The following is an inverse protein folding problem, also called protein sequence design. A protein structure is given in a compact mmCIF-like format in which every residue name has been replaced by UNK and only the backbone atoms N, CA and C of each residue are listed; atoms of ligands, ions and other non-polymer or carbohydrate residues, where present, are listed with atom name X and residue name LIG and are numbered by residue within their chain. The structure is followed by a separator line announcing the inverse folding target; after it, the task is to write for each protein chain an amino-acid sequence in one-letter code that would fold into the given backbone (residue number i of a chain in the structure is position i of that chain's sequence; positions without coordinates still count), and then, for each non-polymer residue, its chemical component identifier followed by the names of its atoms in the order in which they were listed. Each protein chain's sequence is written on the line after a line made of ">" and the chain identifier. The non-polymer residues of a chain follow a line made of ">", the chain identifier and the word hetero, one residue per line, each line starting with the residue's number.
data_IF_812898520462
#
_entry.id   IF_812898520462
#
_cell.length_a   1.000
_cell.length_b   1.000
_cell.length_c   1.000
_cell.angle_alpha   90.00
_cell.angle_beta   90.00
_cell.angle_gamma   90.00
#
_symmetry.space_group_name_H-M   'P 1'
#
loop_
_entity.id
_entity.type
_entity.pdbx_description
1 polymer ?
#
# COMPACT_ATOMS: atom_id res chain seq x y z
N UNK A 1 -5.66 13.39 6.10
CA UNK A 1 -4.48 12.63 6.01
C UNK A 1 -5.00 11.62 4.72
N UNK A 2 -5.86 10.84 5.11
CA UNK A 2 -6.08 9.08 4.75
C UNK A 2 -7.06 9.59 3.53
N UNK A 3 -8.04 10.46 3.06
CA UNK A 3 -8.63 10.76 1.40
C UNK A 3 -7.28 11.29 1.32
N UNK A 4 -6.15 12.23 1.37
CA UNK A 4 -5.38 12.44 0.55
C UNK A 4 -4.45 11.49 -0.05
N UNK A 5 -4.29 10.63 0.84
CA UNK A 5 -3.15 9.46 0.21
C UNK A 5 -3.97 8.68 -0.28
N UNK A 6 -5.45 8.26 -0.11
CA UNK A 6 -6.52 7.69 -0.84
C UNK A 6 -6.18 8.23 -2.35
N UNK A 7 -6.41 8.91 -2.17
CA UNK A 7 -6.36 9.84 -3.44
C UNK A 7 -5.31 10.07 -4.57
N UNK A 8 -4.09 10.38 -4.13
CA UNK A 8 -2.69 10.00 -4.15
C UNK A 8 -2.50 8.50 -5.00
N UNK A 9 -2.79 7.76 -4.12
CA UNK A 9 -2.78 5.98 -5.02
C UNK A 9 -3.67 6.37 -5.85
N UNK A 10 -4.92 6.15 -5.96
CA UNK A 10 -5.60 6.37 -7.15
C UNK A 10 -4.75 7.18 -8.58
N UNK A 11 -4.25 8.22 -8.17
CA UNK A 11 -4.08 9.37 -9.44
C UNK A 11 -2.96 8.13 -9.54
N UNK A 12 -2.29 7.86 -9.31
CA UNK A 12 -1.19 6.97 -9.56
C UNK A 12 -1.47 5.77 -10.30
N UNK A 13 -2.75 5.17 -9.97
CA UNK A 13 -2.98 4.00 -11.00
C UNK A 13 -3.68 4.03 -11.79
N UNK A 14 -5.06 5.40 -12.13
CA UNK A 14 -5.10 5.83 -12.80
C UNK A 14 -5.14 6.65 -14.09
N UNK A 15 -3.81 8.05 -13.48
CA UNK A 15 -3.50 8.91 -14.77
C UNK A 15 -1.66 9.28 -14.57
N UNK A 16 -1.25 8.06 -14.54
CA UNK A 16 0.41 8.74 -14.33
C UNK A 16 0.96 7.01 -14.88
N UNK A 17 1.84 7.64 -16.09
CA UNK A 17 2.39 6.63 -16.81
C UNK A 17 3.76 6.26 -15.85
N UNK A 18 3.80 5.10 -16.84
CA UNK A 18 5.22 4.47 -15.77
C UNK A 18 6.48 5.52 -15.76
N UNK A 19 7.11 6.44 -16.25
CA UNK A 19 8.09 6.67 -16.41
C UNK A 19 7.88 8.07 -15.22
N UNK A 20 6.85 8.62 -15.00
CA UNK A 20 6.69 9.19 -13.42
C UNK A 20 6.59 8.68 -12.38
N UNK A 21 6.26 7.23 -12.29
CA UNK A 21 6.50 6.07 -11.31
C UNK A 21 7.88 5.93 -11.15
N UNK A 22 8.65 5.66 -12.00
CA UNK A 22 9.93 5.30 -11.75
C UNK A 22 11.28 6.32 -11.85
N UNK A 23 10.55 7.67 -11.65
CA UNK A 23 10.98 8.88 -11.36
C UNK A 23 11.05 8.91 -9.65
N UNK A 24 9.18 9.11 -9.34
CA UNK A 24 9.03 9.10 -8.17
C UNK A 24 9.78 8.23 -7.21
N UNK A 25 10.03 7.25 -7.70
CA UNK A 25 10.95 5.79 -6.35
C UNK A 25 12.71 6.19 -6.34
N UNK A 26 13.05 6.98 -6.78
CA UNK A 26 14.85 7.47 -6.77
C UNK A 26 14.84 7.49 -5.85
N UNK A 27 15.68 7.36 -5.28
CA UNK A 27 16.44 7.80 -3.71
C UNK A 27 17.97 8.71 -4.47
N UNK A 28 18.63 8.40 -5.08
CA UNK A 28 19.99 9.64 -6.05
C UNK A 28 19.68 10.03 -6.94
N UNK A 29 19.93 11.55 -7.25
CA UNK A 29 19.93 11.91 -8.66
C UNK A 29 20.78 11.72 -9.92
N UNK A 30 21.14 10.40 -9.71
CA UNK A 30 21.46 9.46 -11.03
C UNK A 30 21.10 8.49 -10.92
N UNK A 31 20.46 7.70 -10.29
CA UNK A 31 19.58 6.47 -10.11
C UNK A 31 19.12 5.90 -11.14
N UNK A 32 19.28 4.84 -11.95
CA UNK A 32 18.34 4.19 -12.49
C UNK A 32 17.79 3.68 -11.93
N UNK A 33 16.73 3.27 -11.94
CA UNK A 33 15.28 2.18 -11.79
C UNK A 33 14.50 1.51 -12.43
N UNK A 34 14.63 0.27 -11.94
CA UNK A 34 13.74 -0.58 -13.11
C UNK A 34 12.05 -0.87 -12.41
N UNK A 35 11.83 -0.72 -11.28
CA UNK A 35 10.90 -0.84 -10.72
C UNK A 35 10.25 0.29 -10.36
N UNK A 36 8.86 0.73 -11.14
CA UNK A 36 7.93 1.70 -10.60
C UNK A 36 7.52 1.67 -9.51
N UNK A 37 7.17 3.11 -8.98
CA UNK A 37 6.27 3.63 -7.79
C UNK A 37 5.38 2.23 -7.92
N UNK A 38 4.81 1.40 -6.86
CA UNK A 38 3.65 0.70 -6.60
C UNK A 38 2.66 0.99 -5.43
N UNK A 39 1.55 1.12 -6.17
CA UNK A 39 0.31 0.99 -5.02
C UNK A 39 0.85 0.30 -4.09
N UNK A 40 -0.43 0.67 -3.18
CA UNK A 40 -0.96 -0.75 -2.13
C UNK A 40 -1.26 -1.56 -2.77
N UNK A 41 -1.52 -2.73 -2.56
CA UNK A 41 -2.63 -3.67 -3.25
C UNK A 41 -4.03 -3.08 -2.54
N UNK A 42 -3.79 -3.78 -1.31
CA UNK A 42 -5.35 -3.45 -0.57
C UNK A 42 -5.65 -2.04 -0.37
N UNK A 43 -6.78 -1.66 -0.82
CA UNK A 43 -7.10 -0.70 -0.23
C UNK A 43 -7.44 0.19 1.09
N UNK A 44 -7.46 -1.34 2.19
CA UNK A 44 -7.26 -0.72 3.50
C UNK A 44 -5.67 -0.33 4.05
N UNK A 45 -4.99 -1.16 3.51
CA UNK A 45 -3.28 -1.22 3.97
C UNK A 45 -2.72 0.35 3.99
N UNK A 46 -3.28 1.23 2.45
CA UNK A 46 -2.92 2.33 2.68
C UNK A 46 -3.07 3.27 3.78
N UNK A 47 -4.27 3.15 4.30
CA UNK A 47 -4.91 3.53 5.67
C UNK A 47 -3.83 3.29 6.75
N UNK A 48 -3.50 2.53 7.00
CA UNK A 48 -2.67 1.18 7.90
C UNK A 48 -0.70 2.52 7.90
N UNK A 49 -0.51 2.51 6.73
CA UNK A 49 0.53 3.42 6.17
C UNK A 49 0.45 5.02 6.21
N UNK A 50 -0.92 5.58 6.51
CA UNK A 50 -0.84 6.87 7.02
C UNK A 50 -0.71 7.85 7.95
N UNK A 51 -1.01 6.07 9.09
CA UNK A 51 -1.07 7.21 10.56
C UNK A 51 0.56 7.45 11.18
N UNK A 52 1.77 7.29 10.60
CA UNK A 52 2.54 7.90 10.77
C UNK A 52 2.58 9.45 10.41
N UNK A 53 2.10 10.06 9.31
CA UNK A 53 1.35 11.26 8.93
C UNK A 53 0.73 12.02 9.70
N UNK A 54 -0.52 11.04 9.91
CA UNK A 54 -1.60 11.60 11.04
C UNK A 54 -1.18 12.00 12.38
N UNK A 55 0.07 11.26 13.00
CA UNK A 55 0.50 11.54 14.08
C UNK A 55 1.52 12.79 14.19
N UNK A 56 2.42 13.32 13.08
CA UNK A 56 2.71 13.94 12.81
C UNK A 56 2.07 15.39 12.62
N UNK A 57 1.10 15.64 12.14
CA UNK A 57 -0.13 16.71 12.13
C UNK A 57 -0.54 16.60 13.37
N UNK A 58 -0.95 15.81 13.83
CA UNK A 58 -1.63 16.02 15.30
C UNK A 58 -0.24 16.59 16.49
N UNK A 59 1.30 16.16 16.13
CA UNK A 59 2.14 16.64 16.88
C UNK A 59 2.44 18.15 16.93
N UNK A 60 1.76 18.44 15.17
CA UNK A 60 2.39 20.06 14.97
C UNK A 60 1.07 20.73 15.72
N UNK A 61 0.00 20.24 15.34
CA UNK A 61 -1.55 21.00 16.00
C UNK A 61 -1.48 21.14 17.68
N UNK A 62 -0.87 20.17 18.37
CA UNK A 62 -0.71 20.46 19.66
C UNK A 62 0.79 20.97 19.77
N UNK A 63 1.80 21.18 19.41
CA UNK A 63 2.91 22.11 19.75
C UNK A 63 2.77 23.60 18.77
N UNK A 64 1.92 23.64 18.23
CA UNK A 64 1.78 25.46 17.78
C UNK A 64 1.07 25.91 18.97
N UNK A 65 0.12 25.38 19.10
CA UNK A 65 -0.58 25.87 20.17
C UNK A 65 0.41 26.11 21.76
N UNK A 66 -0.29 27.77 22.52
CA UNK A 66 0.22 27.58 23.54
C UNK A 66 0.12 26.44 24.59
N UNK A 67 1.30 26.46 25.29
CA UNK A 67 1.16 25.15 26.45
C UNK A 67 2.50 24.98 27.22
N UNK A 68 1.83 24.36 28.79
CA UNK A 68 2.55 24.57 29.70
C UNK A 68 3.87 23.64 29.90
N UNK A 69 4.03 22.86 28.92
CA UNK A 69 5.14 21.57 28.63
C UNK A 69 6.29 21.81 28.21
N UNK A 70 7.24 21.12 28.51
CA UNK A 70 8.36 21.51 27.81
C UNK A 70 8.41 20.81 26.18
N UNK A 71 8.07 21.22 24.86
CA UNK A 71 8.37 21.11 23.54
C UNK A 71 9.55 21.54 22.96
N UNK A 72 9.56 20.55 21.63
CA UNK A 72 10.55 20.83 20.93
C UNK A 72 10.57 21.92 20.06
N UNK A 73 12.10 22.78 20.27
CA UNK A 73 12.15 24.39 20.01
C UNK A 73 12.03 24.86 18.22
N UNK A 74 11.70 23.59 17.29
CA UNK A 74 11.78 23.98 16.20
C UNK A 74 10.93 24.75 16.01
N UNK A 75 10.97 25.24 15.01
CA UNK A 75 9.90 26.38 13.97
C UNK A 75 9.55 26.30 12.73
N UNK A 76 8.13 26.58 11.99
CA UNK A 76 8.26 26.87 11.07
C UNK A 76 8.80 27.89 10.06
N UNK A 77 9.02 27.62 8.96
CA UNK A 77 9.47 28.52 7.90
C UNK A 77 8.17 29.45 7.60
N UNK A 78 8.01 30.54 6.97
CA UNK A 78 7.10 31.64 6.47
C UNK A 78 6.67 30.53 5.44
N UNK A 79 6.81 29.92 4.21
CA UNK A 79 6.13 28.89 3.79
C UNK A 79 5.35 27.99 4.52
N UNK A 80 5.67 27.38 5.46
CA UNK A 80 5.53 26.08 5.95
C UNK A 80 4.47 26.61 7.14
N UNK A 81 4.34 27.98 7.61
CA UNK A 81 3.35 28.05 8.69
C UNK A 81 2.27 29.12 7.88
N UNK A 82 2.46 29.61 6.56
CA UNK A 82 1.67 29.97 5.59
C UNK A 82 0.61 29.07 5.37
N UNK A 83 1.10 27.26 4.43
CA UNK A 83 0.54 26.30 3.97
C UNK A 83 -0.08 25.78 5.65
N UNK A 84 0.05 26.15 6.41
CA UNK A 84 -0.36 25.44 8.20
C UNK A 84 -1.41 26.28 8.31
N UNK A 85 -1.45 27.65 8.16
CA UNK A 85 -2.63 28.50 8.51
C UNK A 85 -3.88 28.04 7.40
N UNK A 86 -3.39 27.97 6.07
CA UNK A 86 -4.63 27.72 5.43
C UNK A 86 -5.15 26.30 5.49
N UNK A 87 -4.46 24.95 6.22
CA UNK A 87 -5.26 23.79 6.43
C UNK A 87 -5.46 23.52 7.79
N UNK A 88 -5.43 24.49 8.44
CA UNK A 88 -6.35 24.93 10.07
C UNK A 88 -7.32 25.27 9.75
N UNK A 89 -7.87 26.30 8.76
CA UNK A 89 -8.45 27.35 8.08
C UNK A 89 -9.55 26.39 7.18
N UNK A 90 -8.74 25.27 6.43
CA UNK A 90 -9.84 24.56 5.94
C UNK A 90 -10.52 23.25 6.87
N UNK A 91 -9.84 23.07 7.35
CA UNK A 91 -10.33 21.87 8.74
C UNK A 91 -11.30 22.68 9.64
N UNK A 92 -10.87 24.01 10.08
CA UNK A 92 -12.25 24.16 10.46
C UNK A 92 -13.90 24.37 10.02
N UNK A 93 -13.58 24.71 8.81
CA UNK A 93 -14.74 24.67 7.77
C UNK A 93 -15.16 23.40 7.38
N UNK A 94 -14.51 22.42 7.39
CA UNK A 94 -14.95 20.76 7.61
C UNK A 94 -15.88 20.49 8.43
N UNK A 95 -15.31 21.10 9.60
CA UNK A 95 -16.01 21.07 10.68
C UNK A 95 -17.63 22.03 11.27
N UNK A 96 -17.28 22.81 10.36
CA UNK A 96 -18.34 23.93 10.65
C UNK A 96 -19.53 23.61 9.79
N UNK A 97 -19.05 22.73 9.31
CA UNK A 97 -20.56 22.36 8.08
C UNK A 97 -20.75 22.92 6.90
N UNK A 98 -19.71 23.46 6.02
CA UNK A 98 -19.83 24.63 4.58
C UNK A 98 -19.42 22.92 3.61
N UNK A 99 -20.08 21.41 4.64
CA UNK A 99 -19.75 20.81 3.24
C UNK A 99 -20.93 20.39 3.10
N UNK A 100 -21.49 20.67 1.89
CA UNK A 100 -22.70 20.06 1.06
C UNK A 100 -21.62 19.10 0.02
N UNK A 101 -22.23 18.03 -0.14
CA UNK A 101 -21.38 16.66 -0.99
C UNK A 101 -20.84 16.05 0.54
N UNK A 102 -21.30 14.83 0.64
CA UNK A 102 -20.78 13.71 1.30
C UNK A 102 -21.25 12.71 2.08
N UNK A 103 -22.60 12.00 1.49
CA UNK A 103 -23.09 11.20 1.48
C UNK A 103 -22.92 9.77 1.27
N UNK A 104 -22.53 8.88 2.14
CA UNK A 104 -21.90 7.48 1.65
C UNK A 104 -20.72 6.83 2.05
N UNK A 105 -20.32 6.58 2.97
CA UNK A 105 -19.31 5.72 3.79
C UNK A 105 -19.07 5.70 4.84
N UNK A 106 -20.67 5.26 5.41
CA UNK A 106 -19.95 4.84 7.44
C UNK A 106 -20.82 3.15 6.90
N UNK A 107 -19.94 2.36 8.35
CA UNK A 107 -20.18 0.91 8.91
C UNK A 107 -19.47 -0.02 8.34
N UNK A 108 -19.01 -0.78 8.41
CA UNK A 108 -18.62 -1.15 9.95
C UNK A 108 -17.21 -1.74 10.08
N UNK A 109 -15.98 -2.38 10.64
CA UNK A 109 -16.25 -2.66 11.65
C UNK A 109 -15.14 -2.91 12.89
N UNK A 110 -14.80 -2.27 13.86
CA UNK A 110 -13.95 -2.46 14.94
C UNK A 110 -13.61 -3.34 15.44
N UNK A 111 -12.73 -4.34 14.97
CA UNK A 111 -12.24 -5.39 16.16
C UNK A 111 -10.93 -5.72 16.00
N UNK A 112 -10.57 -5.58 17.09
CA UNK A 112 -8.74 -6.17 17.56
C UNK A 112 -7.80 -7.43 16.56
N UNK A 113 -6.67 -7.05 16.39
CA UNK A 113 -5.52 -7.58 17.13
C UNK A 113 -3.90 -6.84 17.15
N UNK A 114 -3.71 -7.05 18.06
CA UNK A 114 -2.39 -7.33 17.87
C UNK A 114 -1.35 -8.67 17.01
N UNK A 115 -0.96 -8.82 16.10
CA UNK A 115 -0.24 -9.85 15.55
C UNK A 115 0.78 -8.68 15.04
N UNK A 116 2.23 -9.90 15.14
CA UNK A 116 3.80 -9.27 15.01
C UNK A 116 4.38 -9.19 13.70
N UNK A 117 5.11 -7.98 13.81
CA UNK A 117 6.50 -8.16 13.01
C UNK A 117 6.48 -9.16 11.40
N UNK A 118 6.82 -8.35 10.87
CA UNK A 118 7.96 -8.34 9.49
C UNK A 118 7.30 -9.51 8.79
N UNK A 119 6.88 -8.49 7.15
CA UNK A 119 7.43 -9.22 6.11
C UNK A 119 7.20 -7.84 5.15
N UNK A 120 8.55 -7.48 4.60
CA UNK A 120 9.07 -6.28 3.61
C UNK A 120 10.17 -7.04 3.50
N UNK A 121 10.69 -7.87 3.15
CA UNK A 121 11.67 -8.23 2.23
C UNK A 121 11.24 -7.91 0.91
N UNK A 122 12.76 -7.24 0.14
CA UNK A 122 12.56 -7.06 -1.39
C UNK A 122 11.98 -8.55 -1.84
N UNK A 123 11.19 -8.44 -2.66
CA UNK A 123 10.57 -9.33 -3.79
C UNK A 123 9.75 -9.18 -5.08
N UNK A 124 10.54 -8.90 -5.91
CA UNK A 124 10.33 -8.74 -7.40
C UNK A 124 9.09 -9.68 -7.58
N UNK A 125 7.94 -9.61 -8.18
CA UNK A 125 7.22 -9.95 -8.98
C UNK A 125 6.20 -9.61 -9.56
N UNK A 126 5.88 -10.57 -10.61
CA UNK A 126 5.51 -10.17 -12.44
C UNK A 126 4.25 -9.23 -12.28
N UNK A 127 3.93 -8.03 -13.16
CA UNK A 127 2.84 -7.15 -13.18
C UNK A 127 2.13 -8.03 -14.65
N UNK A 128 0.66 -8.72 -14.04
CA UNK A 128 -0.07 -8.99 -14.77
C UNK A 128 -0.73 -7.71 -15.26
N UNK A 129 -0.48 -7.17 -16.73
CA UNK A 129 -1.21 -6.32 -17.44
C UNK A 129 -2.69 -6.46 -17.69
N UNK A 130 -3.71 -6.28 -17.07
CA UNK A 130 -5.14 -5.79 -17.64
C UNK A 130 -5.43 -4.70 -18.71
N UNK A 131 -5.67 -5.31 -19.36
CA UNK A 131 -6.06 -4.25 -20.77
C UNK A 131 -7.48 -3.13 -20.23
N UNK A 132 -7.79 -2.23 -20.12
CA UNK A 132 -9.00 -0.98 -20.06
C UNK A 132 -9.82 -1.66 -20.72
N UNK A 133 -11.25 -2.31 -20.85
CA UNK A 133 -12.41 -2.18 -21.51
C UNK A 133 -12.65 -0.68 -21.24
N UNK A 134 -13.11 -0.31 -22.54
CA UNK A 134 -13.88 1.04 -23.21
C UNK A 134 -15.21 1.01 -22.27
N UNK A 135 -15.14 1.95 -21.27
CA UNK A 135 -16.33 2.33 -20.74
C UNK A 135 -16.28 3.60 -20.16
N UNK A 136 -17.38 4.34 -20.72
CA UNK A 136 -17.27 5.76 -20.79
C UNK A 136 -16.93 6.38 -19.12
N UNK A 137 -15.62 7.28 -18.88
CA UNK A 137 -14.87 7.52 -17.50
C UNK A 137 -15.67 8.14 -16.74
N UNK A 138 -15.62 7.98 -15.40
CA UNK A 138 -16.01 8.88 -14.03
C UNK A 138 -15.60 10.04 -14.12
N UNK A 139 -15.69 11.67 -14.33
CA UNK A 139 -15.15 12.70 -14.58
C UNK A 139 -13.85 12.45 -13.31
N UNK A 140 -13.11 12.91 -13.93
CA UNK A 140 -11.33 13.23 -13.21
C UNK A 140 -12.48 14.00 -11.93
N UNK A 141 -11.81 12.85 -10.87
CA UNK A 141 -12.13 13.41 -9.16
C UNK A 141 -11.08 14.50 -8.75
N UNK A 142 -11.62 15.30 -8.48
CA UNK A 142 -10.74 16.62 -7.83
C UNK A 142 -10.34 16.11 -6.54
N UNK A 143 -8.74 16.65 -5.86
CA UNK A 143 -8.46 16.88 -4.34
C UNK A 143 -10.12 18.16 -4.09
N UNK A 144 -10.56 17.72 -2.32
CA UNK A 144 -10.93 18.12 -1.74
C UNK A 144 -10.16 19.95 -1.00
N UNK A 145 -10.68 20.85 -1.14
CA UNK A 145 -10.33 22.15 -0.33
C UNK A 145 -9.20 21.55 0.81
N UNK A 146 -9.64 20.56 1.48
CA UNK A 146 -8.65 20.41 3.02
C UNK A 146 -7.75 19.40 2.30
N UNK A 147 -8.38 18.49 1.54
CA UNK A 147 -6.73 17.24 1.27
C UNK A 147 -5.35 18.13 0.26
N UNK A 148 -6.15 19.17 -0.30
CA UNK A 148 -5.34 19.93 -0.99
C UNK A 148 -4.22 20.96 -0.16
N UNK A 149 -4.68 21.97 0.74
CA UNK A 149 -4.10 22.46 2.01
C UNK A 149 -3.57 21.31 2.84
N UNK A 150 -3.74 20.09 2.34
CA UNK A 150 -3.00 19.44 3.70
C UNK A 150 -2.08 19.03 2.83
N UNK A 151 -2.00 18.59 1.43
CA UNK A 151 -0.81 18.52 0.62
C UNK A 151 0.21 19.47 0.37
N UNK A 152 -0.15 20.30 0.30
CA UNK A 152 0.77 21.89 0.28
C UNK A 152 1.68 22.26 1.39
N UNK A 153 0.69 22.04 2.75
CA UNK A 153 1.34 21.31 4.01
C UNK A 153 2.73 20.72 3.80
N UNK A 154 2.28 19.08 3.89
CA UNK A 154 3.05 18.41 3.71
C UNK A 154 4.44 18.00 2.65
N UNK A 155 4.11 18.99 1.23
CA UNK A 155 5.01 19.20 0.55
C UNK A 155 5.95 20.29 0.74
N UNK A 156 5.63 21.37 1.76
CA UNK A 156 6.31 22.33 2.35
C UNK A 156 7.00 21.55 3.59
N UNK A 157 6.83 21.22 4.24
CA UNK A 157 7.76 20.15 5.43
C UNK A 157 8.80 19.35 4.42
N UNK A 158 8.36 18.89 3.39
CA UNK A 158 9.50 17.99 2.72
C UNK A 158 10.56 18.63 2.05
N UNK A 159 9.57 19.83 1.23
CA UNK A 159 10.77 20.67 1.08
C UNK A 159 11.65 22.09 2.00
N UNK A 160 11.75 21.52 2.78
CA UNK A 160 12.25 22.05 3.75
C UNK A 160 14.44 21.62 3.66
N UNK A 161 14.71 22.72 3.95
CA UNK A 161 16.40 22.56 3.52
C UNK A 161 17.26 22.81 5.01
N UNK A 162 17.80 21.48 5.52
CA UNK A 162 18.62 21.29 6.71
C UNK A 162 20.16 22.74 6.26
N UNK A 163 20.37 23.50 7.05
CA UNK A 163 21.45 23.71 6.98
C UNK A 163 22.46 24.00 7.67
N UNK A 164 22.46 23.55 9.45
CA UNK A 164 22.80 23.84 10.48
C UNK A 164 22.50 22.48 11.78
N UNK A 165 21.48 22.40 11.85
CA UNK A 165 21.40 21.25 12.86
C UNK A 165 20.01 20.26 12.05
N UNK A 166 19.91 18.79 12.49
CA UNK A 166 18.59 18.25 11.66
C UNK A 166 17.54 18.72 12.13
N UNK A 167 17.17 18.58 13.83
CA UNK A 167 16.63 18.85 14.35
C UNK A 167 15.37 20.49 14.56
N UNK A 168 16.66 21.47 13.22
CA UNK A 168 15.59 22.47 13.05
C UNK A 168 14.17 22.74 12.12
N UNK A 169 14.62 21.32 11.29
CA UNK A 169 13.52 20.77 10.70
C UNK A 169 12.29 20.48 11.12
N UNK A 170 11.21 20.82 11.37
CA UNK A 170 10.12 20.70 12.12
C UNK A 170 9.56 18.92 11.49
N UNK A 171 9.89 18.23 10.41
CA UNK A 171 9.69 17.09 10.14
C UNK A 171 10.29 16.09 10.80
N UNK A 172 11.54 16.53 10.94
CA UNK A 172 12.54 15.63 11.84
C UNK A 172 12.55 15.31 12.63
N UNK A 173 11.65 16.81 13.63
CA UNK A 173 11.65 16.86 14.78
C UNK A 173 10.28 15.80 15.26
N UNK A 174 9.42 16.02 14.26
CA UNK A 174 8.09 14.99 14.34
C UNK A 174 8.43 13.91 14.30
N UNK A 175 9.41 13.39 13.33
CA UNK A 175 9.50 11.80 12.69
C UNK A 175 10.43 11.35 13.87
N UNK A 176 11.22 11.98 14.73
CA UNK A 176 12.45 11.93 16.38
C UNK A 176 11.45 11.47 17.37
N UNK A 177 10.13 12.11 17.43
CA UNK A 177 9.12 11.68 18.34
C UNK A 177 8.30 10.54 18.30
N UNK A 178 7.98 10.28 16.82
CA UNK A 178 7.94 8.85 16.30
C UNK A 178 8.46 7.72 16.65
N UNK A 179 10.10 7.91 16.98
CA UNK A 179 11.25 6.79 17.90
C UNK A 179 10.84 6.83 18.71
N UNK A 180 9.80 7.34 19.63
CA UNK A 180 10.07 7.18 21.04
C UNK A 180 8.83 6.09 21.23
N UNK A 181 9.16 5.09 22.63
CA UNK A 181 7.67 4.37 23.26
C UNK A 181 7.94 4.62 24.54
N UNK A 182 7.13 4.47 25.35
CA UNK A 182 7.22 4.13 26.97
C UNK A 182 8.18 4.05 27.84
N UNK A 183 8.65 2.64 27.32
CA UNK A 183 9.90 2.23 27.98
C UNK A 183 11.09 2.93 27.37
N UNK A 184 11.43 3.64 26.32
CA UNK A 184 12.40 4.12 25.10
C UNK A 184 12.06 4.62 24.57
N UNK A 185 13.00 4.37 23.48
CA UNK A 185 13.07 4.14 22.32
C UNK A 185 13.09 2.70 20.99
N UNK A 186 12.01 3.56 20.21
CA UNK A 186 12.05 2.11 18.95
C UNK A 186 13.41 1.55 18.44
N UNK A 187 13.88 0.33 18.62
CA UNK A 187 14.29 -0.38 18.08
C UNK A 187 14.88 -0.64 16.30
N UNK A 188 15.88 -1.39 15.62
CA UNK A 188 16.03 -1.24 14.17
C UNK A 188 14.93 -1.83 13.48
N UNK A 189 13.81 -2.67 15.13
CA UNK A 189 12.67 -3.43 13.82
C UNK A 189 12.15 -3.15 14.00
N UNK A 190 11.37 -1.92 14.58
CA UNK A 190 10.80 -0.71 14.82
C UNK A 190 10.13 0.20 14.22
N UNK A 191 11.52 0.81 14.08
CA UNK A 191 11.56 2.53 13.46
C UNK A 191 11.57 2.57 12.01
N UNK A 192 12.24 1.70 11.56
CA UNK A 192 12.35 1.54 9.66
C UNK A 192 11.15 1.53 9.23
N UNK A 193 9.73 0.63 9.75
CA UNK A 193 8.51 0.10 8.98
C UNK A 193 8.29 1.71 8.72
N UNK A 194 8.39 2.36 10.37
CA UNK A 194 7.58 3.81 9.94
C UNK A 194 8.21 5.03 9.26
N UNK A 195 9.63 5.03 8.85
CA UNK A 195 10.34 5.78 7.94
C UNK A 195 9.63 4.97 6.71
N UNK A 196 10.11 3.95 6.36
CA UNK A 196 9.39 3.36 4.75
C UNK A 196 7.59 4.32 4.65
N UNK A 197 6.62 3.60 5.32
CA UNK A 197 5.93 4.18 5.62
C UNK A 197 5.33 6.09 5.20
N UNK A 198 6.47 6.53 6.08
CA UNK A 198 6.21 7.87 5.27
C UNK A 198 6.71 8.21 4.13
N UNK A 199 8.20 7.49 3.72
CA UNK A 199 8.62 7.99 2.32
C UNK A 199 7.72 7.22 1.54
N UNK A 200 6.94 6.36 1.48
CA UNK A 200 6.30 5.75 0.52
C UNK A 200 5.08 6.34 0.27
N UNK A 201 4.31 7.38 1.34
CA UNK A 201 3.27 7.96 0.89
C UNK A 201 3.65 9.52 0.47
N UNK A 202 5.05 9.99 1.12
CA UNK A 202 5.24 11.05 0.70
C UNK A 202 5.88 11.27 -0.90
N UNK A 203 6.04 10.04 -1.70
CA UNK A 203 6.22 9.81 -2.90
C UNK A 203 5.13 9.78 -3.94
N UNK A 204 4.01 9.56 -3.61
CA UNK A 204 2.26 9.48 -3.61
C UNK A 204 2.22 10.77 -3.54
N UNK A 205 2.25 11.65 -2.57
CA UNK A 205 2.54 13.20 -2.47
C UNK A 205 2.92 13.60 -3.44
N UNK A 206 3.97 13.86 -3.79
CA UNK A 206 5.05 14.69 -4.41
C UNK A 206 4.43 14.09 -5.84
N UNK A 207 3.82 13.09 -6.22
CA UNK A 207 3.41 12.81 -8.06
C UNK A 207 1.86 13.23 -8.20
N UNK A 208 0.94 13.54 -7.02
CA UNK A 208 -0.11 14.29 -6.85
C UNK A 208 0.13 15.45 -7.18
N UNK A 209 1.29 16.16 -6.17
CA UNK A 209 1.87 17.39 -6.74
C UNK A 209 1.72 18.15 -8.03
N UNK A 210 2.67 17.37 -8.11
CA UNK A 210 3.06 17.44 -9.93
C UNK A 210 1.66 17.77 -10.59
N UNK A 211 0.82 16.38 -11.11
CA UNK A 211 -0.47 16.46 -10.98
C UNK A 211 -1.58 17.82 -11.11
N UNK A 212 -1.41 18.37 -9.90
CA UNK A 212 -2.01 19.44 -9.65
C UNK A 212 -1.41 20.86 -10.39
N UNK A 213 -0.01 20.68 -10.25
CA UNK A 213 0.92 21.42 -10.67
C UNK A 213 0.67 21.89 -12.47
N UNK A 214 0.46 20.69 -13.24
CA UNK A 214 0.28 20.25 -14.24
C UNK A 214 -0.62 21.20 -15.14
N UNK A 215 -1.93 21.12 -14.61
CA UNK A 215 -3.12 21.64 -15.02
C UNK A 215 -3.72 19.96 -15.77
N UNK A 216 -5.25 20.36 -16.61
CA UNK A 216 -5.57 19.08 -16.72
C UNK A 216 -4.97 19.25 -18.55
N UNK A 217 -4.96 17.68 -18.57
CA UNK A 217 -4.62 17.78 -19.93
C UNK A 217 -5.41 18.39 -21.53
N UNK A 218 -4.62 19.46 -21.41
CA UNK A 218 -5.31 20.45 -22.39
C UNK A 218 -4.77 19.07 -23.62
N UNK A 219 -5.15 18.57 -24.32
CA UNK A 219 -4.86 18.26 -25.83
C UNK A 219 -3.88 18.64 -26.73
N UNK A 220 -2.98 19.53 -26.12
CA UNK A 220 -2.21 20.15 -27.39
C UNK A 220 -2.05 19.14 -28.53
N UNK A 221 -2.88 18.74 -29.78
CA UNK A 221 -2.99 18.43 -30.88
C UNK A 221 -2.41 19.34 -31.62
N UNK A 222 -0.50 19.09 -31.75
CA UNK A 222 -0.15 19.41 -32.71
C UNK A 222 1.51 19.63 -32.61
N UNK A 223 1.67 18.07 -32.63
CA UNK A 223 3.07 17.70 -32.35
C UNK A 223 3.53 17.62 -33.99
N UNK A 224 3.54 19.07 -34.67
CA UNK A 224 4.33 19.38 -35.18
C UNK A 224 6.15 18.65 -35.36
N UNK A 225 6.61 17.99 -35.28
CA UNK A 225 7.84 18.06 -35.19
C UNK A 225 9.02 18.99 -36.78
N UNK A 226 8.58 20.02 -36.27
CA UNK A 226 9.31 21.12 -36.72
C UNK A 226 10.73 21.20 -35.96
N UNK A 227 12.01 20.44 -36.13
CA UNK A 227 13.54 20.35 -35.41
C UNK A 227 13.96 21.28 -36.75
N UNK A 228 13.79 22.03 -37.20
CA UNK A 228 14.25 23.14 -38.34
C UNK A 228 14.31 25.14 -37.97
N UNK A 229 15.01 24.73 -36.98
CA UNK A 229 15.13 26.20 -36.49
C UNK A 229 17.26 26.67 -37.30
N UNK A 230 17.56 27.00 -38.52
CA UNK A 230 18.14 27.80 -38.69
C UNK A 230 18.21 28.71 -39.19
N UNK A 231 18.01 29.38 -37.78
CA UNK A 231 18.02 31.47 -38.08
C UNK A 231 18.82 32.32 -37.00
N UNK A 232 19.83 32.57 -36.66
CA UNK A 232 20.66 33.83 -36.60
C UNK A 232 19.71 34.73 -36.61
N UNK A 233 18.49 35.12 -35.90
CA UNK A 233 18.92 37.00 -35.36
C UNK A 233 18.36 37.40 -34.10
N UNK A 234 18.49 38.47 -33.52
CA UNK A 234 17.87 38.91 -32.10
C UNK A 234 16.92 38.85 -31.39
N UNK A 235 16.73 38.83 -30.54
CA UNK A 235 15.88 39.55 -29.45
C UNK A 235 14.92 40.25 -29.46
N UNK A 236 13.48 39.83 -28.70
CA UNK A 236 12.29 40.39 -28.79
C UNK A 236 11.36 39.40 -27.06
N UNK A 237 10.53 40.49 -26.70
CA UNK A 237 10.11 39.78 -25.30
C UNK A 237 9.57 38.78 -24.95
N UNK A 238 9.29 37.92 -24.12
CA UNK A 238 8.24 36.64 -23.77
C UNK A 238 7.95 35.38 -24.60
N UNK A 239 9.52 34.38 -24.66
CA UNK A 239 8.89 33.05 -24.38
C UNK A 239 7.94 32.82 -23.69
N UNK A 240 6.91 32.75 -24.04
CA UNK A 240 5.74 31.90 -23.35
C UNK A 240 6.45 30.50 -23.22
N UNK A 241 6.82 30.22 -21.45
CA UNK A 241 7.27 29.06 -21.32
C UNK A 241 6.18 28.03 -21.17
N UNK A 242 6.57 27.14 -22.27
CA UNK A 242 5.63 25.75 -22.59
C UNK A 242 5.39 25.30 -21.07
N UNK A 243 4.08 25.22 -21.12
CA UNK A 243 3.64 24.34 -18.97
C UNK A 243 4.24 23.14 -19.08
N UNK A 244 5.50 23.38 -18.23
CA UNK A 244 6.16 22.34 -17.58
C UNK A 244 4.95 20.87 -17.54
N UNK A 245 5.20 19.86 -18.01
CA UNK A 245 4.50 18.32 -17.44
C UNK A 245 4.71 17.71 -16.43
N UNK A 246 4.03 17.17 -16.01
CA UNK A 246 3.95 16.77 -14.58
C UNK A 246 5.24 15.69 -14.64
N UNK A 247 6.04 14.83 -15.43
CA UNK A 247 7.32 14.41 -14.99
C UNK A 247 8.67 15.41 -14.78
N UNK A 248 8.30 16.80 -15.80
CA UNK A 248 9.11 17.22 -15.47
C UNK A 248 8.88 18.21 -13.99
N UNK A 249 8.31 18.29 -13.44
CA UNK A 249 7.43 19.03 -12.09
C UNK A 249 8.10 17.69 -11.06
N UNK A 250 8.06 16.51 -11.08
CA UNK A 250 8.16 15.65 -10.35
C UNK A 250 9.52 15.43 -10.30
N UNK A 251 10.06 15.07 -11.49
CA UNK A 251 11.59 14.88 -11.53
C UNK A 251 12.42 16.58 -10.41
N UNK A 252 11.51 17.64 -10.91
CA UNK A 252 12.21 18.71 -10.22
C UNK A 252 12.25 18.77 -8.72
N UNK A 253 10.67 18.11 -8.10
CA UNK A 253 10.59 18.01 -6.89
C UNK A 253 11.69 16.97 -6.20
N UNK A 254 11.66 15.63 -7.22
CA UNK A 254 12.62 14.88 -6.42
C UNK A 254 14.25 15.55 -6.41
N UNK A 255 14.89 15.91 -7.11
CA UNK A 255 15.77 16.50 -7.09
C UNK A 255 16.16 17.39 -6.13
N UNK A 256 15.24 18.40 -5.70
CA UNK A 256 15.47 19.29 -4.93
C UNK A 256 15.27 18.85 -3.21
N UNK A 257 14.44 17.93 -3.05
CA UNK A 257 14.28 17.45 -2.05
C UNK A 257 13.56 15.75 -1.34
N UNK A 258 13.70 14.71 -2.22
CA UNK A 258 13.51 13.65 -2.07
C UNK A 258 14.23 12.55 -2.51
N UNK A 259 15.69 13.11 -2.46
CA UNK A 259 16.50 12.23 -3.05
C UNK A 259 17.69 12.82 -2.36
N UNK A 260 19.11 11.72 -1.55
CA UNK A 260 20.25 12.21 -1.03
C UNK A 260 21.26 12.98 -1.96
N UNK A 261 21.91 13.91 -1.03
CA UNK A 261 22.25 14.75 -1.34
C UNK A 261 21.38 16.46 -1.53
N UNK A 262 20.12 16.47 -1.02
CA UNK A 262 19.32 17.17 -1.23
C UNK A 262 19.32 18.16 -0.14
N UNK A 263 20.04 17.68 1.20
CA UNK A 263 19.89 18.25 2.19
C UNK A 263 18.83 18.45 2.94
N UNK A 264 17.30 17.81 2.54
CA UNK A 264 16.48 17.96 3.18
C UNK A 264 15.94 16.63 3.89
N UNK A 265 14.49 16.77 4.77
CA UNK A 265 13.81 15.78 5.75
C UNK A 265 13.73 14.38 5.10
N UNK A 266 14.01 14.26 3.68
CA UNK A 266 13.91 12.82 3.27
C UNK A 266 14.98 12.44 3.27
N UNK A 267 16.13 13.04 3.07
CA UNK A 267 18.07 12.58 2.95
C UNK A 267 17.49 12.18 4.12
N UNK A 268 17.46 12.55 5.34
CA UNK A 268 17.56 12.30 6.45
C UNK A 268 16.98 10.85 6.86
N UNK A 269 15.32 10.81 6.37
CA UNK A 269 14.59 9.45 6.70
C UNK A 269 15.68 8.44 5.85
N UNK A 270 15.59 8.56 4.83
CA UNK A 270 16.79 7.46 3.88
C UNK A 270 17.76 7.11 4.34
N UNK A 271 18.72 8.04 4.83
CA UNK A 271 19.88 7.47 5.44
C UNK A 271 19.48 6.51 7.10
N UNK A 272 18.88 7.17 7.49
CA UNK A 272 18.70 6.53 9.14
C UNK A 272 17.40 5.12 8.66
N UNK A 273 16.85 5.29 8.06
CA UNK A 273 15.91 3.97 7.21
C UNK A 273 17.25 2.59 7.03
N UNK A 274 18.21 3.19 6.10
CA UNK A 274 19.35 2.15 5.53
C UNK A 274 19.69 1.81 6.96
N UNK A 275 20.31 2.71 7.16
CA UNK A 275 21.05 2.31 8.84
C UNK A 275 20.42 1.32 10.09
N UNK A 276 19.31 1.57 9.72
CA UNK A 276 18.28 0.28 11.12
C UNK A 276 18.20 -0.69 10.42
N UNK A 277 17.81 -0.81 8.76
CA UNK A 277 17.69 -1.93 8.20
C UNK A 277 18.64 -2.76 8.16
N UNK A 278 20.26 -1.92 7.89
CA UNK A 278 21.20 -2.66 7.78
C UNK A 278 21.39 -3.39 9.56
N UNK A 279 21.22 -2.49 10.75
CA UNK A 279 20.94 -3.32 11.94
C UNK A 279 20.32 -4.36 12.06
N UNK A 280 19.16 -4.20 11.69
CA UNK A 280 18.31 -5.22 11.66
C UNK A 280 18.24 -6.71 10.77
N UNK A 281 19.18 -6.63 9.31
CA UNK A 281 19.05 -7.78 9.31
C UNK A 281 20.23 -8.13 9.36
N UNK A 282 21.80 -7.69 9.96
CA UNK A 282 23.16 -8.13 10.55
C UNK A 282 23.16 -8.35 11.93
N UNK A 283 22.28 -8.10 12.84
CA UNK A 283 22.00 -8.08 14.16
C UNK A 283 20.64 -9.29 14.49
N UNK A 284 21.43 -10.46 14.99
CA UNK A 284 20.61 -11.08 15.65
C UNK A 284 19.26 -10.69 16.74
N UNK A 285 17.70 -10.70 16.03
CA UNK A 285 17.27 -10.14 17.11
C UNK A 285 17.32 -10.76 18.19
N UNK A 286 16.61 -10.41 20.04
CA UNK A 286 16.61 -11.53 21.05
C UNK A 286 16.35 -12.70 20.63
N UNK A 287 16.87 -13.95 21.08
CA UNK A 287 16.58 -15.42 21.30
C UNK A 287 14.79 -14.87 21.82
N UNK A 288 13.68 -15.52 21.14
CA UNK A 288 13.12 -15.88 21.31
C UNK A 288 12.69 -17.13 21.87
N UNK A 289 13.71 -18.15 20.97
CA UNK A 289 13.97 -19.49 21.67
C UNK A 289 14.58 -19.79 22.19
N UNK A 290 14.24 -20.41 23.26
CA UNK A 290 15.41 -21.24 24.22
C UNK A 290 14.90 -22.61 24.33
N UNK A 291 16.10 -23.47 24.57
CA UNK A 291 16.49 -24.98 24.82
C UNK A 291 16.81 -24.99 26.11
N UNK A 292 15.69 -25.74 26.79
CA UNK A 292 16.17 -26.02 28.24
C UNK A 292 15.86 -27.42 28.12
N UNK A 293 17.07 -28.28 29.07
CA UNK A 293 16.98 -29.81 29.04
C UNK A 293 17.28 -30.49 28.27
N UNK A 294 17.58 -29.90 27.14
CA UNK A 294 17.28 -30.57 25.62
C UNK A 294 15.74 -31.16 24.91
N UNK A 295 14.92 -31.07 25.70
CA UNK A 295 13.80 -31.55 25.07
C UNK A 295 12.49 -30.52 25.52
N UNK A 296 12.72 -29.50 26.00
CA UNK A 296 11.56 -27.96 26.39
C UNK A 296 12.09 -27.31 25.84
N UNK A 297 11.06 -26.72 24.88
CA UNK A 297 11.23 -25.33 24.20
C UNK A 297 10.61 -24.19 24.58
N UNK A 298 11.02 -23.22 24.73
CA UNK A 298 9.96 -22.07 25.31
C UNK A 298 10.55 -20.65 24.79
N UNK A 299 9.13 -20.25 24.04
CA UNK A 299 9.38 -19.15 23.20
C UNK A 299 8.25 -18.25 23.95
N UNK A 300 8.84 -17.05 24.07
CA UNK A 300 8.41 -16.00 24.77
C UNK A 300 7.59 -16.89 26.68
N UNK A 301 6.60 -16.34 26.45
CA UNK A 301 5.43 -17.01 27.38
C UNK A 301 5.28 -18.51 27.42
N UNK A 302 5.24 -19.25 26.23
CA UNK A 302 5.23 -20.51 25.24
C UNK A 302 5.98 -21.10 26.43
N UNK A 303 5.83 -22.28 26.79
CA UNK A 303 6.71 -23.40 27.74
C UNK A 303 5.76 -24.61 26.75
N UNK A 304 6.62 -25.61 26.19
CA UNK A 304 6.17 -27.05 25.34
C UNK A 304 7.15 -27.85 25.84
N UNK A 305 7.16 -29.22 25.78
CA UNK A 305 8.43 -30.31 25.17
C UNK A 305 8.48 -30.51 23.49
N UNK A 306 9.17 -30.86 22.70
CA UNK A 306 9.34 -31.36 21.82
C UNK A 306 7.81 -32.73 21.31
N UNK A 307 7.29 -33.43 22.47
CA UNK A 307 6.32 -34.79 22.20
C UNK A 307 5.18 -33.05 22.28
N UNK A 308 5.19 -32.28 22.51
CA UNK A 308 3.61 -31.36 22.72
C UNK A 308 3.71 -31.10 21.56
N UNK A 309 4.86 -30.10 21.18
CA UNK A 309 4.89 -29.77 19.78
C UNK A 309 4.55 -30.55 18.73
N UNK A 310 5.36 -32.02 18.61
CA UNK A 310 4.75 -32.68 17.61
C UNK A 310 3.32 -33.42 17.40
N UNK A 311 2.49 -33.38 18.63
CA UNK A 311 1.48 -33.24 18.80
C UNK A 311 0.25 -32.53 18.48
N UNK A 312 0.79 -31.28 18.52
CA UNK A 312 0.02 -29.65 18.42
C UNK A 312 0.10 -30.05 16.87
N UNK A 313 1.27 -30.03 16.28
CA UNK A 313 1.60 -30.45 14.50
C UNK A 313 0.62 -31.40 13.90
N UNK A 314 0.77 -32.58 14.73
CA UNK A 314 -0.12 -33.90 14.07
C UNK A 314 -1.61 -33.70 14.47
N UNK A 315 -2.21 -32.81 15.45
CA UNK A 315 -3.57 -32.32 16.05
C UNK A 315 -4.08 -31.42 14.62
N UNK A 316 -2.94 -30.43 14.67
CA UNK A 316 -3.53 -29.60 13.53
C UNK A 316 -3.46 -30.22 11.96
N UNK A 317 -2.67 -30.75 11.51
CA UNK A 317 -2.55 -31.91 10.58
C UNK A 317 -4.16 -32.67 10.45
N UNK A 318 -4.25 -33.39 11.73
CA UNK A 318 -5.25 -34.13 11.74
C UNK A 318 -6.66 -33.32 11.79
N UNK A 319 -6.70 -31.79 12.50
CA UNK A 319 -7.99 -31.41 12.12
C UNK A 319 -8.14 -30.51 10.86
N UNK A 320 -7.29 -29.81 10.40
CA UNK A 320 -7.33 -29.74 9.06
C UNK A 320 -8.10 -30.56 7.89
N UNK A 321 -7.16 -32.03 8.59
CA UNK A 321 -7.87 -32.66 7.25
C UNK A 321 -9.10 -33.58 7.50
N UNK A 322 -9.65 -33.21 8.48
CA UNK A 322 -10.98 -33.47 9.15
C UNK A 322 -11.87 -32.50 8.50
N UNK A 323 -11.59 -31.02 9.28
CA UNK A 323 -12.24 -29.84 8.46
C UNK A 323 -12.22 -29.84 6.83
N UNK A 324 -11.53 -30.15 6.40
CA UNK A 324 -11.07 -30.34 4.52
C UNK A 324 -12.23 -31.28 4.03
N UNK A 325 -12.41 -32.46 4.73
CA UNK A 325 -12.41 -33.65 4.23
C UNK A 325 -14.20 -33.85 4.42
N UNK A 326 -14.49 -33.93 5.83
CA UNK A 326 -16.01 -33.13 6.22
C UNK A 326 -16.45 -32.47 6.12
N UNK A 327 -16.04 -31.04 6.38
CA UNK A 327 -16.99 -30.22 6.13
C UNK A 327 -16.75 -29.36 4.81
N UNK A 328 -16.02 -29.05 4.54
CA UNK A 328 -15.85 -28.67 3.38
C UNK A 328 -16.03 -29.49 2.07
N UNK A 329 -15.81 -30.82 1.74
CA UNK A 329 -15.62 -31.53 0.41
C UNK A 329 -17.00 -32.64 1.13
N UNK A 330 -17.48 -32.52 2.21
CA UNK A 330 -18.41 -33.69 2.74
C UNK A 330 -18.39 -35.30 2.71
N UNK A 331 -17.57 -35.31 2.49
CA UNK A 331 -16.88 -37.03 2.43
C UNK A 331 -17.25 -37.71 3.47
N UNK A 332 -18.23 -39.00 2.60
CA UNK A 332 -19.17 -39.85 3.36
C UNK A 332 -18.05 -41.28 2.88
N UNK A 333 -18.27 -42.25 4.37
CA UNK A 333 -17.80 -43.93 3.67
C UNK A 333 -18.42 -44.29 2.45
N UNK A 334 -19.92 -43.89 1.91
CA UNK A 334 -20.67 -44.12 0.47
C UNK A 334 -19.48 -43.61 -0.73
N UNK A 335 -19.37 -42.39 -0.52
CA UNK A 335 -18.56 -41.63 -1.34
C UNK A 335 -17.68 -40.72 -0.37
N UNK A 336 -16.30 -41.28 -1.03
CA UNK A 336 -14.75 -40.44 -0.61
C UNK A 336 -14.73 -39.57 -1.40
N UNK A 337 -13.29 -38.45 -0.82
CA UNK A 337 -13.41 -37.45 -2.06
C UNK A 337 -12.33 -38.23 -3.00
N UNK A 338 -12.62 -37.68 -3.81
CA UNK A 338 -11.48 -38.19 -5.39
C UNK A 338 -9.57 -38.01 -4.86
N UNK A 339 -8.94 -39.02 -5.09
CA UNK A 339 -7.84 -39.38 -5.19
C UNK A 339 -7.20 -38.09 -6.24
N UNK A 340 -6.62 -36.90 -5.54
CA UNK A 340 -5.79 -36.06 -6.72
C UNK A 340 -4.67 -36.76 -6.88
N UNK A 341 -4.54 -36.76 -8.20
CA UNK A 341 -3.28 -37.24 -8.96
C UNK A 341 -2.01 -36.57 -9.12
N UNK A 342 -1.51 -35.98 -7.55
CA UNK A 342 -0.26 -35.32 -7.23
C UNK A 342 0.91 -35.02 -8.66
N UNK A 343 1.14 -36.95 -8.54
CA UNK A 343 2.47 -36.37 -9.40
C UNK A 343 2.63 -36.72 -10.98
N UNK A 344 0.86 -36.77 -11.74
CA UNK A 344 0.44 -36.24 -13.01
C UNK A 344 -0.10 -35.12 -12.87
N UNK A 345 -0.25 -34.10 -11.97
CA UNK A 345 -0.87 -32.94 -12.67
C UNK A 345 0.17 -32.33 -13.19
N UNK A 346 0.14 -31.92 -14.38
CA UNK A 346 0.21 -30.55 -15.10
C UNK A 346 -0.60 -28.85 -15.18
N UNK A 347 0.65 -28.03 -15.37
CA UNK A 347 0.07 -26.72 -16.01
C UNK A 347 0.89 -26.10 -16.82
N UNK A 348 0.23 -25.29 -17.69
CA UNK A 348 1.04 -24.91 -18.27
C UNK A 348 1.19 -23.21 -17.84
N UNK A 349 2.35 -23.09 -17.20
CA UNK A 349 2.01 -21.70 -16.78
C UNK A 349 2.61 -20.05 -17.44
N UNK A 350 2.30 -20.44 -18.74
CA UNK A 350 2.68 -20.03 -20.11
C UNK A 350 1.33 -19.10 -20.94
N UNK A 351 -0.02 -20.17 -20.25
CA UNK A 351 -1.24 -20.00 -20.88
C UNK A 351 -1.78 -18.99 -19.43
N UNK A 352 -1.92 -17.87 -20.28
CA UNK A 352 -2.64 -16.40 -19.42
C UNK A 352 -3.57 -15.83 -19.84
N UNK A 353 -4.58 -16.90 -20.34
CA UNK A 353 -6.24 -16.73 -20.86
C UNK A 353 -6.48 -16.60 -19.38
N UNK A 354 -7.79 -16.05 -19.12
CA UNK A 354 -8.82 -16.00 -18.28
C UNK A 354 -9.54 -17.39 -17.97
N UNK A 355 -9.85 -17.69 -16.92
CA UNK A 355 -10.38 -18.88 -16.76
C UNK A 355 -9.41 -19.91 -16.90
N UNK A 356 -8.23 -19.97 -17.18
CA UNK A 356 -7.17 -20.84 -17.55
C UNK A 356 -6.86 -21.61 -16.14
N UNK A 357 -7.06 -23.27 -16.07
CA UNK A 357 -6.03 -23.34 -14.90
C UNK A 357 -6.13 -25.17 -15.06
N UNK A 358 -5.15 -25.77 -14.13
CA UNK A 358 -4.81 -26.99 -14.45
C UNK A 358 -5.40 -28.41 -14.39
N UNK A 359 -6.92 -28.30 -14.17
CA UNK A 359 -8.03 -29.18 -14.79
C UNK A 359 -7.91 -28.75 -16.48
N UNK A 360 -7.86 -28.07 -17.10
CA UNK A 360 -7.67 -27.35 -18.60
C UNK A 360 -6.87 -28.46 -19.37
N UNK A 361 -6.21 -28.33 -18.22
CA UNK A 361 -4.31 -29.48 -19.13
C UNK A 361 -4.96 -30.80 -19.59
N UNK A 362 -4.91 -30.65 -20.82
CA UNK A 362 -4.72 -32.27 -21.60
C UNK A 362 -4.19 -33.36 -21.06
N UNK A 363 -3.12 -33.03 -20.48
CA UNK A 363 -2.15 -33.75 -19.85
C UNK A 363 -2.38 -34.46 -18.24
N UNK A 364 -3.63 -33.26 -17.66
CA UNK A 364 -3.85 -33.73 -16.24
C UNK A 364 -5.16 -34.87 -16.65
N UNK A 365 -5.35 -35.86 -15.93
CA UNK A 365 -6.25 -36.45 -16.17
C UNK A 365 -6.95 -36.73 -14.57
N UNK A 366 -7.90 -36.16 -14.60
CA UNK A 366 -8.68 -35.98 -12.88
C UNK A 366 -9.73 -36.86 -13.28
N UNK A 367 -9.83 -38.12 -11.95
CA UNK A 367 -10.37 -39.36 -11.63
C UNK A 367 -11.97 -38.39 -12.00
N UNK A 368 -12.10 -37.42 -11.81
CA UNK A 368 -14.17 -36.64 -11.85
C UNK A 368 -13.95 -35.50 -12.33
N UNK A 369 -14.82 -34.29 -12.91
CA UNK A 369 -14.63 -33.84 -13.73
C UNK A 369 -14.46 -32.42 -12.04
N UNK A 370 -13.22 -31.84 -12.19
CA UNK A 370 -12.99 -31.32 -11.14
C UNK A 370 -13.30 -29.90 -11.05
N UNK A 371 -14.39 -29.13 -11.77
CA UNK A 371 -15.00 -27.87 -12.03
C UNK A 371 -16.17 -28.27 -11.01
N UNK A 372 -16.70 -29.72 -11.48
CA UNK A 372 -17.93 -29.74 -10.75
C UNK A 372 -18.52 -30.49 -9.96
N UNK A 373 -17.16 -31.11 -9.76
CA UNK A 373 -17.75 -32.74 -8.38
C UNK A 373 -18.22 -32.13 -7.04
N UNK A 374 -17.93 -30.95 -6.96
CA UNK A 374 -17.98 -29.99 -5.47
C UNK A 374 -19.83 -29.98 -5.83
N UNK A 375 -20.02 -29.28 -6.63
CA UNK A 375 -21.30 -29.22 -7.14
C UNK A 375 -22.57 -29.94 -7.14
N UNK A 376 -22.30 -30.56 -7.92
CA UNK A 376 -22.95 -32.18 -7.92
C UNK A 376 -23.06 -32.63 -6.79
N UNK A 377 -22.66 -32.28 -6.01
CA UNK A 377 -22.03 -33.99 -4.53
C UNK A 377 -23.23 -32.42 -3.55
N UNK A 378 -23.12 -31.34 -3.58
CA UNK A 378 -24.09 -30.47 -2.69
C UNK A 378 -25.67 -30.80 -3.53
N UNK A 379 -25.54 -31.07 -4.65
CA UNK A 379 -26.67 -30.99 -5.83
C UNK A 379 -27.55 -32.17 -5.43
N UNK A 380 -26.88 -33.10 -4.96
CA UNK A 380 -27.32 -34.78 -4.80
C UNK A 380 -28.26 -34.95 -4.02
N UNK A 381 -27.24 -34.50 -2.33
CA UNK A 381 -27.62 -34.85 -1.54
C UNK A 381 -28.74 -34.08 -0.61
N UNK A 382 -29.83 -33.97 -0.34
CA UNK A 382 -30.78 -33.39 0.34
C UNK A 382 -30.16 -32.93 1.72
N UNK A 383 -29.35 -33.11 2.35
CA UNK A 383 -28.87 -33.23 4.04
C UNK A 383 -27.94 -32.05 3.86
N UNK A 384 -26.76 -32.19 2.40
CA UNK A 384 -25.42 -31.14 2.32
C UNK A 384 -26.64 -30.16 1.57
N UNK A 385 -27.23 -30.07 1.37
CA UNK A 385 -27.88 -28.89 0.13
C UNK A 385 -28.46 -28.22 1.11
N UNK A 386 -29.44 -28.55 2.42
CA UNK A 386 -30.14 -27.85 3.73
C UNK A 386 -28.71 -26.76 4.50
N UNK A 387 -27.61 -27.22 4.49
CA UNK A 387 -26.67 -26.66 5.14
C UNK A 387 -26.54 -24.82 4.68
N UNK A 388 -26.50 -25.04 3.13
CA UNK A 388 -26.24 -23.50 1.81
C UNK A 388 -28.07 -22.74 2.13
N UNK A 389 -29.06 -23.40 1.87
CA UNK A 389 -30.13 -22.91 1.76
C UNK A 389 -30.99 -21.92 2.94
N UNK A 390 -31.13 -20.74 2.99
CA UNK A 390 -31.66 -19.87 3.40
C UNK A 390 -33.16 -20.37 4.07
N UNK A 391 -33.86 -19.89 5.22
CA UNK A 391 -35.08 -20.52 5.66
C UNK A 391 -36.15 -19.74 4.02
N UNK A 392 -36.85 -20.20 3.71
CA UNK A 392 -37.66 -19.42 2.92
C UNK A 392 -37.25 -19.04 1.37
N UNK A 393 -36.21 -19.87 1.03
CA UNK A 393 -35.48 -20.23 -0.60
C UNK A 393 -36.44 -21.38 -1.64
N UNK A 394 -36.97 -21.60 -2.86
CA UNK A 394 -37.30 -22.58 -3.33
C UNK A 394 -36.17 -23.29 -3.73
N UNK A 395 -35.80 -24.18 -3.15
CA UNK A 395 -35.39 -25.78 -3.97
C UNK A 395 -34.88 -26.18 -5.55
N UNK A 396 -33.70 -25.31 -5.85
CA UNK A 396 -33.79 -25.53 -7.31
C UNK A 396 -32.34 -25.93 -7.53
N UNK A 397 -31.40 -26.66 -8.40
CA UNK A 397 -29.78 -26.56 -8.52
C UNK A 397 -30.22 -25.88 -10.00
N UNK A 398 -30.01 -24.96 -10.34
CA UNK A 398 -29.75 -23.92 -11.32
C UNK A 398 -28.51 -24.37 -11.79
N UNK A 399 -28.70 -25.25 -13.05
CA UNK A 399 -27.69 -25.79 -13.69
C UNK A 399 -26.87 -25.31 -14.83
N UNK A 400 -27.82 -23.95 -15.35
CA UNK A 400 -27.52 -22.64 -16.07
C UNK A 400 -26.41 -21.77 -15.96
N UNK A 401 -26.34 -21.74 -14.67
CA UNK A 401 -25.74 -20.39 -13.90
C UNK A 401 -23.99 -20.91 -14.40
N UNK A 402 -23.86 -22.46 -14.03
CA UNK A 402 -22.23 -22.52 -14.07
C UNK A 402 -21.79 -22.28 -15.62
N UNK A 403 -22.43 -22.49 -16.83
CA UNK A 403 -21.66 -22.13 -17.84
C UNK A 403 -21.76 -20.79 -18.68
N UNK A 404 -21.95 -20.35 -17.71
CA UNK A 404 -21.83 -18.70 -18.17
C UNK A 404 -21.04 -17.93 -17.22
N UNK A 405 -20.67 -18.58 -16.29
CA UNK A 405 -19.99 -17.89 -15.42
C UNK A 405 -18.33 -18.41 -14.96
N UNK A 406 -17.65 -18.80 -16.30
CA UNK A 406 -16.38 -19.77 -15.66
C UNK A 406 -15.60 -19.25 -15.10
N UNK A 407 -15.39 -19.30 -14.20
CA UNK A 407 -14.32 -18.69 -13.06
C UNK A 407 -12.86 -18.90 -13.83
#
# INVERSE_FOLDING_TARGET
>A
MDGLARFSQASIIDRIGVFIRLEAIRTEMHQTRFQPLQPYMDKNAIVKHTRPWQQMLMFFARTQKEHGWKSPKYRFTRRQREAWEVLIEQAKRSIEGDEEDEAEDMDEEREELDEEMMDDIDEAIEVAEEEPGQGEGPEPKKLSKIQKACLEFCIALLNHRITRREYDSPLVCALAVLGVKEDGWKGPEQYPPILSAVIKIARFMVVQKGLEMSGPEEDSGDETDDDLDDSAYESGPSQRRRPKGCLQLVQKMMDRFMVRGSHSPMQWMLDLRTYGLKIHYNTTTRGHVEWTNGDELLYKELHFSMAQFRGMVHGLASESRRLLTEELMFSSKAAPVPAVPWESIRDNPTDERPGWNFLKDHRTNMPVNGERWLFERVGESASIRSRFMKPGTQSGVDRQAIDVNGL
#
